data_IF_725137394057
#
_entry.id   IF_725137394057
#
_cell.length_a   1.000
_cell.length_b   1.000
_cell.length_c   1.000
_cell.angle_alpha   90.00
_cell.angle_beta   90.00
_cell.angle_gamma   90.00
#
_symmetry.space_group_name_H-M   'P 1'
#
loop_
_entity.id
_entity.type
_entity.pdbx_description
1 polymer ?
#
# COMPACT_ATOMS: atom_id res chain seq x y z
N UNK A 1 16.80 -8.51 18.72
CA UNK A 1 16.50 -9.98 18.78
C UNK A 1 16.78 -11.09 17.51
N UNK A 2 17.49 -12.30 18.43
CA UNK A 2 17.78 -13.30 17.09
C UNK A 2 16.44 -14.13 16.84
N UNK A 3 16.70 -14.69 15.31
CA UNK A 3 15.04 -16.01 15.57
C UNK A 3 16.27 -17.39 14.79
N UNK A 4 15.84 -18.56 15.46
CA UNK A 4 16.02 -19.90 15.37
C UNK A 4 15.55 -20.88 14.76
N UNK A 5 15.43 -21.34 13.84
CA UNK A 5 14.64 -21.89 13.41
C UNK A 5 15.23 -23.47 12.97
N UNK A 6 14.48 -24.56 13.31
CA UNK A 6 15.31 -25.50 12.85
C UNK A 6 14.45 -25.90 11.14
N UNK A 7 15.57 -26.58 10.27
CA UNK A 7 15.01 -26.48 8.35
C UNK A 7 15.50 -27.49 8.51
N UNK A 8 15.48 -27.97 7.16
CA UNK A 8 16.13 -29.17 6.59
C UNK A 8 17.83 -28.81 6.03
N UNK A 9 18.92 -29.64 6.20
CA UNK A 9 20.03 -28.77 5.70
C UNK A 9 19.89 -29.12 4.13
N UNK A 10 19.22 -30.06 3.35
CA UNK A 10 19.41 -29.94 1.36
C UNK A 10 18.36 -28.69 1.34
N UNK A 11 17.39 -27.64 1.94
CA UNK A 11 16.54 -26.88 1.76
C UNK A 11 17.68 -25.63 2.28
N UNK A 12 18.00 -25.89 3.30
CA UNK A 12 19.25 -24.78 3.96
C UNK A 12 20.19 -24.26 2.89
N UNK A 13 21.02 -25.37 2.33
CA UNK A 13 21.96 -25.54 1.51
C UNK A 13 21.47 -24.76 -0.26
N UNK A 14 20.31 -25.17 -0.55
CA UNK A 14 19.89 -24.77 -1.74
C UNK A 14 19.46 -23.17 -1.62
N UNK A 15 18.70 -22.68 -0.37
CA UNK A 15 18.77 -21.19 -0.65
C UNK A 15 19.99 -20.90 -0.42
N UNK A 16 21.04 -21.14 0.63
CA UNK A 16 22.43 -20.74 0.31
C UNK A 16 22.97 -19.88 -1.09
N UNK A 17 22.71 -20.91 -1.92
CA UNK A 17 22.93 -21.28 -3.25
C UNK A 17 22.02 -20.39 -4.02
N UNK A 18 20.85 -20.05 -3.86
CA UNK A 18 20.17 -19.27 -4.11
C UNK A 18 20.40 -18.08 -3.75
N UNK A 19 20.87 -17.43 -2.44
CA UNK A 19 21.06 -15.94 -2.09
C UNK A 19 22.34 -15.58 -2.57
N UNK A 20 23.23 -16.26 -2.93
CA UNK A 20 24.42 -16.22 -3.07
C UNK A 20 24.23 -15.68 -4.60
N UNK A 21 24.04 -16.67 -5.70
CA UNK A 21 23.20 -16.40 -7.09
C UNK A 21 22.35 -15.15 -7.34
N UNK A 22 22.13 -14.18 -6.19
CA UNK A 22 21.40 -13.34 -6.11
C UNK A 22 22.10 -12.00 -5.50
N UNK A 23 23.40 -12.43 -4.95
CA UNK A 23 23.97 -11.30 -4.54
C UNK A 23 23.56 -10.70 -3.01
N UNK A 24 23.21 -12.15 -2.43
CA UNK A 24 22.48 -11.61 -0.78
C UNK A 24 22.80 -12.82 -0.47
N UNK A 25 22.09 -12.89 0.74
CA UNK A 25 22.00 -13.77 2.16
C UNK A 25 20.73 -14.37 2.34
N UNK A 26 20.66 -15.63 3.19
CA UNK A 26 19.78 -16.46 3.52
C UNK A 26 18.61 -15.51 4.79
N UNK A 27 19.55 -14.65 5.22
CA UNK A 27 19.03 -14.19 6.02
C UNK A 27 18.18 -12.52 6.06
N UNK A 28 19.27 -11.93 4.77
CA UNK A 28 18.33 -10.81 4.25
C UNK A 28 17.51 -10.85 3.58
N UNK A 29 17.35 -12.06 2.91
CA UNK A 29 16.02 -12.57 2.55
C UNK A 29 14.88 -13.03 3.77
N UNK A 30 15.17 -13.89 4.30
CA UNK A 30 14.50 -14.13 5.72
C UNK A 30 14.03 -12.59 6.10
N UNK A 31 14.72 -11.47 6.68
CA UNK A 31 14.28 -10.96 6.78
C UNK A 31 12.76 -9.66 6.02
N UNK A 32 13.24 -9.64 4.92
CA UNK A 32 12.54 -9.38 4.05
C UNK A 32 11.57 -9.76 4.48
N UNK A 33 11.37 -11.32 3.99
CA UNK A 33 10.17 -11.97 4.17
C UNK A 33 9.34 -11.95 5.44
N UNK A 34 9.97 -11.35 6.76
CA UNK A 34 9.02 -11.36 7.75
C UNK A 34 8.91 -9.85 7.90
N UNK A 35 9.39 -8.84 7.12
CA UNK A 35 8.96 -7.49 7.12
C UNK A 35 7.73 -8.11 6.84
N UNK A 36 7.66 -8.08 4.92
CA UNK A 36 6.34 -8.26 3.74
C UNK A 36 5.08 -8.80 4.94
N UNK A 37 5.77 -9.59 6.01
CA UNK A 37 4.81 -10.64 6.50
C UNK A 37 3.97 -10.22 7.21
N UNK A 38 4.70 -8.83 8.33
CA UNK A 38 4.61 -8.25 9.43
C UNK A 38 3.51 -7.02 8.84
N UNK A 39 3.93 -6.76 7.65
CA UNK A 39 3.37 -5.48 6.80
C UNK A 39 2.53 -5.72 6.65
N UNK A 40 2.43 -7.22 5.61
CA UNK A 40 1.26 -7.20 4.53
C UNK A 40 -0.24 -7.17 4.98
N UNK A 41 -0.46 -7.10 6.91
CA UNK A 41 -1.74 -7.32 7.00
C UNK A 41 -2.28 -5.71 6.45
N UNK A 42 -1.63 -4.24 7.06
CA UNK A 42 -1.79 -3.32 7.02
C UNK A 42 -2.30 -2.57 5.42
N UNK A 43 -1.26 -2.75 4.82
CA UNK A 43 -1.21 -2.27 3.36
C UNK A 43 -2.54 -3.02 2.62
N UNK A 44 -2.30 -4.52 2.47
CA UNK A 44 -3.59 -5.63 2.21
C UNK A 44 -4.75 -5.54 2.28
N UNK A 45 -4.84 -5.04 3.87
CA UNK A 45 -6.01 -4.37 4.68
C UNK A 45 -6.90 -3.22 4.12
N UNK A 46 -5.90 -2.00 4.08
CA UNK A 46 -6.01 -0.56 3.27
C UNK A 46 -6.57 -1.13 1.61
N UNK A 47 -5.91 -1.41 1.09
CA UNK A 47 -6.37 -1.97 0.08
C UNK A 47 -7.78 -2.40 -0.71
N UNK A 48 -8.04 -3.59 0.70
CA UNK A 48 -9.12 -4.78 0.33
C UNK A 48 -9.99 -3.42 0.77
N UNK A 49 -10.15 -2.85 2.02
CA UNK A 49 -11.25 -1.88 2.77
C UNK A 49 -11.34 -0.78 1.54
N UNK A 50 -10.63 -0.06 0.73
CA UNK A 50 -10.92 0.95 -0.33
C UNK A 50 -11.41 0.09 -1.26
N UNK A 51 -11.25 -0.96 -2.09
CA UNK A 51 -11.77 -1.92 -2.62
C UNK A 51 -13.24 -1.92 -2.59
N UNK A 52 -13.68 -2.44 -1.28
CA UNK A 52 -14.69 -2.60 -0.44
C UNK A 52 -15.54 -1.23 -0.16
N UNK A 53 -15.13 0.05 0.00
CA UNK A 53 -15.90 1.07 0.03
C UNK A 53 -16.40 1.65 -1.27
N UNK A 54 -15.41 1.21 -2.02
CA UNK A 54 -15.58 1.69 -3.96
C UNK A 54 -16.72 0.91 -4.10
N UNK A 55 -16.80 -0.27 -4.07
CA UNK A 55 -17.82 -1.04 -4.79
C UNK A 55 -19.23 -0.81 -3.60
N UNK A 56 -19.35 -0.20 -2.21
CA UNK A 56 -20.54 0.32 -1.48
C UNK A 56 -20.32 1.60 -2.01
N UNK A 57 -19.90 2.08 -2.52
CA UNK A 57 -20.18 3.77 -3.03
C UNK A 57 -21.73 3.84 -3.84
N UNK A 58 -22.47 4.93 -3.74
CA UNK A 58 -23.10 5.34 -4.68
C UNK A 58 -22.83 6.67 -4.98
N UNK A 59 -21.91 6.62 -4.55
CA UNK A 59 -21.03 8.01 -5.33
C UNK A 59 -21.02 7.67 -7.08
N UNK A 60 -21.26 8.87 -8.12
CA UNK A 60 -21.00 8.81 -9.30
C UNK A 60 -20.68 9.92 -10.02
N UNK A 61 -20.46 10.39 -10.96
CA UNK A 61 -20.21 12.00 -11.90
C UNK A 61 -21.65 12.10 -11.97
N UNK A 62 -22.68 11.65 -11.61
CA UNK A 62 -24.26 11.43 -12.16
C UNK A 62 -24.53 11.26 -13.16
N UNK A 63 -25.58 11.51 -14.04
CA UNK A 63 -26.15 10.87 -15.06
C UNK A 63 -25.17 11.74 -16.53
N UNK A 64 -25.19 13.10 -15.93
CA UNK A 64 -24.50 14.47 -16.93
C UNK A 64 -22.93 14.18 -17.18
N UNK A 65 -22.36 12.87 -16.11
CA UNK A 65 -20.73 12.92 -16.12
C UNK A 65 -20.17 14.00 -15.19
N UNK A 66 -18.80 14.32 -15.35
CA UNK A 66 -18.24 14.91 -14.84
C UNK A 66 -18.65 16.32 -15.28
N UNK A 67 -18.59 17.55 -14.35
CA UNK A 67 -19.22 18.62 -14.59
C UNK A 67 -17.98 19.81 -14.47
N UNK A 68 -17.31 19.42 -13.99
CA UNK A 68 -16.18 20.41 -13.18
C UNK A 68 -14.91 20.40 -14.19
N UNK A 69 -14.17 21.15 -14.32
CA UNK A 69 -12.62 21.71 -14.70
C UNK A 69 -11.70 21.28 -13.77
N UNK A 70 -10.60 21.24 -13.63
CA UNK A 70 -9.65 21.31 -12.91
C UNK A 70 -9.45 22.53 -12.39
N UNK A 71 -9.58 23.17 -13.28
CA UNK A 71 -9.28 25.04 -12.96
C UNK A 71 -10.43 25.15 -11.96
N UNK A 72 -11.63 24.89 -12.22
CA UNK A 72 -13.07 24.99 -11.39
C UNK A 72 -12.91 24.62 -10.04
N UNK A 73 -12.66 23.48 -9.97
CA UNK A 73 -12.25 23.21 -8.44
C UNK A 73 -11.29 23.68 -7.84
N UNK A 74 -10.37 24.64 -8.29
CA UNK A 74 -9.25 25.26 -7.91
C UNK A 74 -9.42 26.83 -7.37
N UNK A 75 -10.31 27.33 -8.14
CA UNK A 75 -11.35 28.06 -7.93
C UNK A 75 -12.48 28.53 -6.89
N UNK A 76 -13.30 26.71 -6.91
CA UNK A 76 -14.01 26.87 -5.94
C UNK A 76 -13.02 26.86 -4.37
N UNK A 77 -12.07 25.72 -4.46
CA UNK A 77 -11.18 26.20 -2.81
C UNK A 77 -10.62 27.60 -2.45
N UNK A 78 -10.35 28.13 -3.23
CA UNK A 78 -10.10 29.98 -3.11
C UNK A 78 -10.99 30.64 -2.31
N UNK A 79 -12.58 30.73 -3.03
CA UNK A 79 -13.54 30.96 -2.82
C UNK A 79 -14.33 30.75 -1.09
N UNK A 80 -13.94 29.20 -1.02
CA UNK A 80 -14.27 28.62 0.15
C UNK A 80 -13.33 29.22 1.39
N UNK A 81 -11.99 29.72 1.46
CA UNK A 81 -11.17 30.19 1.97
C UNK A 81 -11.46 31.74 2.18
N UNK A 82 -11.91 32.14 1.51
CA UNK A 82 -12.11 34.14 1.34
C UNK A 82 -13.29 33.76 2.12
N UNK A 83 -14.46 32.94 1.90
CA UNK A 83 -15.84 32.83 2.59
C UNK A 83 -15.61 32.52 4.11
N UNK A 84 -14.67 32.66 5.07
CA UNK A 84 -13.96 31.87 6.11
C UNK A 84 -13.84 33.34 6.84
N UNK A 85 -13.55 34.22 5.87
CA UNK A 85 -13.35 35.55 6.08
C UNK A 85 -13.86 37.03 5.74
N UNK A 86 -15.19 37.05 6.44
CA UNK A 86 -15.87 38.65 6.71
C UNK A 86 -16.52 38.77 8.12
N UNK A 87 -16.18 39.63 8.63
CA UNK A 87 -16.63 40.28 10.13
C UNK A 87 -17.79 40.72 10.64
#
# INVERSE_FOLDING_TARGET
>A
MNLTITIDDELLRRARIRALSQGTSVNAVLREFLTSYAGSDVETSARARLADLARASTASSGSQGRTWTREDLYADRFDRDLSVHEP
#
